data_IF_673345579253
#
_entry.id   IF_673345579253
#
_cell.length_a   1.000
_cell.length_b   1.000
_cell.length_c   1.000
_cell.angle_alpha   90.00
_cell.angle_beta   90.00
_cell.angle_gamma   90.00
#
_symmetry.space_group_name_H-M   'P 1'
#
loop_
_entity.id
_entity.type
_entity.pdbx_description
1 polymer ?
#
# COMPACT_ATOMS: atom_id res chain seq x y z
N UNK A 1 -21.74 5.16 1.74
CA UNK A 1 -22.52 4.68 0.22
C UNK A 1 -21.43 6.04 -0.27
N UNK A 2 -20.32 5.85 -0.87
CA UNK A 2 -19.50 6.97 -1.84
C UNK A 2 -19.85 7.07 -2.91
N UNK A 3 -19.59 8.59 -3.75
CA UNK A 3 -19.89 8.85 -5.01
C UNK A 3 -19.00 9.30 -5.92
N UNK A 4 -18.48 8.65 -6.97
CA UNK A 4 -17.45 9.25 -7.33
C UNK A 4 -17.80 8.93 -9.28
N UNK A 5 -18.06 10.65 -9.44
CA UNK A 5 -19.15 10.90 -10.94
C UNK A 5 -20.03 10.53 -10.63
N UNK A 6 -20.74 9.92 -11.56
CA UNK A 6 -22.30 8.96 -11.60
C UNK A 6 -22.43 7.42 -11.08
N UNK A 7 -21.10 7.13 -10.34
CA UNK A 7 -21.70 5.62 -9.98
C UNK A 7 -21.72 5.21 -8.25
N UNK A 8 -22.87 4.91 -7.55
CA UNK A 8 -22.67 4.72 -6.37
C UNK A 8 -22.30 3.61 -5.80
N UNK A 9 -20.87 3.30 -4.70
CA UNK A 9 -20.55 2.34 -3.88
C UNK A 9 -21.22 1.91 -2.74
N UNK A 10 -21.70 0.50 -2.52
CA UNK A 10 -21.66 0.22 -1.42
C UNK A 10 -21.01 -0.32 -0.51
N UNK A 11 -19.76 -0.37 -0.71
CA UNK A 11 -18.27 -0.57 0.62
C UNK A 11 -17.72 -1.48 -0.42
N UNK A 12 -16.19 -1.16 -0.19
CA UNK A 12 -15.69 -0.71 1.11
C UNK A 12 -14.89 1.10 0.60
N UNK A 13 -14.62 1.85 1.36
CA UNK A 13 -13.57 2.91 1.21
C UNK A 13 -12.29 2.61 0.24
N UNK A 14 -11.98 3.70 -0.86
CA UNK A 14 -10.67 3.19 -1.02
C UNK A 14 -9.94 2.91 -0.76
N UNK A 15 -9.14 1.86 -0.78
CA UNK A 15 -8.24 1.18 0.17
C UNK A 15 -7.02 1.82 0.20
N UNK A 16 -6.61 2.95 0.84
CA UNK A 16 -5.09 3.49 0.68
C UNK A 16 -4.18 2.67 0.80
N UNK A 17 -3.60 2.32 0.06
CA UNK A 17 -2.01 1.73 -0.40
C UNK A 17 -0.76 2.58 -0.20
N UNK A 18 -0.08 2.08 0.80
CA UNK A 18 1.57 2.48 0.49
C UNK A 18 2.60 1.90 0.01
N UNK A 19 2.96 1.88 -0.71
CA UNK A 19 4.14 1.20 -1.99
C UNK A 19 5.57 1.11 -1.09
N UNK A 20 6.12 0.28 -0.28
CA UNK A 20 7.51 0.82 0.06
C UNK A 20 8.34 0.26 -1.05
N UNK A 21 9.02 1.27 -1.19
CA UNK A 21 10.15 1.18 -2.58
C UNK A 21 11.26 0.47 -2.27
N UNK A 22 12.15 -0.02 -3.35
CA UNK A 22 13.43 -1.07 -3.16
C UNK A 22 14.53 -0.52 -2.51
N UNK A 23 14.82 0.72 -2.26
CA UNK A 23 15.95 1.75 -2.37
C UNK A 23 15.21 2.89 -1.13
N UNK A 24 14.17 2.38 -0.38
CA UNK A 24 14.23 2.96 0.91
C UNK A 24 14.65 2.50 1.85
N UNK A 25 15.34 3.69 2.99
CA UNK A 25 16.03 3.29 3.56
C UNK A 25 15.25 3.06 4.97
N UNK A 26 15.60 1.30 5.66
CA UNK A 26 15.05 0.94 6.67
C UNK A 26 14.49 2.15 7.72
N UNK A 27 15.32 2.76 8.02
CA UNK A 27 14.47 3.72 9.23
C UNK A 27 13.09 4.70 8.50
N UNK A 28 13.23 4.86 7.57
CA UNK A 28 12.10 5.59 7.18
C UNK A 28 10.82 4.60 6.49
N UNK A 29 11.14 2.83 6.41
CA UNK A 29 10.24 2.15 6.06
C UNK A 29 9.48 1.73 7.54
N UNK A 30 10.26 2.04 8.88
CA UNK A 30 10.31 1.23 10.14
C UNK A 30 9.10 2.70 10.49
N UNK A 31 9.36 3.61 10.42
CA UNK A 31 8.44 5.11 10.73
C UNK A 31 7.54 5.46 9.95
N UNK A 32 6.83 4.38 8.73
CA UNK A 32 5.86 4.45 7.85
C UNK A 32 4.84 3.44 8.69
N UNK A 33 5.58 2.51 8.80
CA UNK A 33 5.15 1.42 9.37
C UNK A 33 4.09 1.50 10.62
N UNK A 34 4.88 2.32 11.95
CA UNK A 34 5.06 2.45 12.99
C UNK A 34 3.53 3.73 12.58
N UNK A 35 3.85 4.81 11.96
CA UNK A 35 2.90 5.40 11.82
C UNK A 35 1.35 5.17 11.18
N UNK A 36 1.57 3.87 10.25
CA UNK A 36 0.28 3.54 9.64
C UNK A 36 -0.36 2.44 10.10
N UNK A 37 0.51 1.46 11.43
CA UNK A 37 -0.21 0.39 12.18
C UNK A 37 -1.48 0.93 12.70
N UNK A 38 -1.58 2.31 13.17
CA UNK A 38 -2.98 1.84 14.21
C UNK A 38 -3.56 2.89 13.41
N UNK A 39 -3.90 2.99 11.91
CA UNK A 39 -5.13 3.56 11.04
C UNK A 39 -5.79 2.34 10.01
N UNK A 40 -7.08 2.36 10.59
CA UNK A 40 -8.06 1.39 9.76
C UNK A 40 -8.30 1.88 8.48
N UNK A 41 -7.50 0.82 7.75
CA UNK A 41 -8.19 0.50 5.99
C UNK A 41 -6.74 0.88 5.42
N UNK A 42 -5.49 1.52 5.94
CA UNK A 42 -4.11 0.97 5.02
C UNK A 42 -3.99 -0.01 5.49
N UNK A 43 -3.38 -0.50 4.07
CA UNK A 43 -2.37 -1.24 3.40
C UNK A 43 -1.44 -1.19 3.58
N UNK A 44 -0.28 -1.98 3.84
CA UNK A 44 1.42 -1.99 3.20
C UNK A 44 1.60 -2.66 2.05
N UNK A 45 2.35 -2.46 1.27
CA UNK A 45 3.02 -3.31 0.15
C UNK A 45 4.46 -3.07 0.01
N UNK A 46 5.10 -4.18 -0.15
CA UNK A 46 6.49 -4.30 -0.52
C UNK A 46 6.86 -4.24 -1.52
N UNK A 47 7.49 -3.68 -2.63
CA UNK A 47 8.20 -3.64 -3.62
C UNK A 47 9.67 -4.87 -3.92
N UNK A 48 9.37 -5.30 -4.84
CA UNK A 48 10.55 -6.79 -5.43
C UNK A 48 10.76 -6.76 -6.55
N UNK A 49 12.11 -6.88 -6.59
CA UNK A 49 12.89 -7.07 -8.30
C UNK A 49 12.69 -8.17 -8.68
N UNK A 50 11.70 -8.41 -9.87
CA UNK A 50 11.48 -9.57 -10.34
C UNK A 50 13.21 -9.40 -11.31
N UNK A 51 13.76 -10.91 -11.59
CA UNK A 51 14.95 -10.92 -11.71
C UNK A 51 14.63 -11.25 -13.44
N UNK A 52 13.66 -11.30 -14.15
CA UNK A 52 13.38 -11.90 -14.99
C UNK A 52 12.48 -10.40 -16.00
N UNK A 53 12.22 -9.84 -15.64
CA UNK A 53 11.18 -8.77 -16.08
C UNK A 53 12.40 -7.54 -15.75
N UNK A 54 11.48 -6.65 -16.87
CA UNK A 54 11.94 -5.03 -16.72
C UNK A 54 10.45 -4.47 -15.28
N UNK A 55 10.06 -5.01 -14.41
CA UNK A 55 8.52 -5.02 -13.78
C UNK A 55 8.89 -5.14 -12.46
N UNK A 56 8.61 -4.33 -11.77
CA UNK A 56 8.52 -4.49 -10.14
C UNK A 56 7.19 -5.41 -9.62
N UNK A 57 7.46 -6.23 -8.63
CA UNK A 57 6.64 -7.28 -7.80
C UNK A 57 6.08 -6.54 -6.83
N UNK A 58 4.67 -6.70 -6.60
CA UNK A 58 4.24 -5.53 -5.81
C UNK A 58 3.14 -6.53 -4.75
N UNK A 59 3.97 -6.98 -3.33
CA UNK A 59 3.66 -8.19 -2.46
C UNK A 59 2.57 -7.36 -0.80
N UNK A 60 1.38 -7.32 -0.96
CA UNK A 60 0.75 -6.94 -0.05
C UNK A 60 1.42 -7.77 1.53
N UNK A 61 2.16 -6.85 2.39
CA UNK A 61 2.65 -7.23 3.74
C UNK A 61 1.57 -7.53 5.05
N UNK A 62 1.57 -8.24 5.67
CA UNK A 62 0.49 -7.84 7.02
C UNK A 62 1.78 -7.27 7.78
N UNK A 63 0.59 -6.43 8.47
CA UNK A 63 1.03 -5.65 10.01
C UNK A 63 1.23 -6.30 11.25
#
# INVERSE_FOLDING_TARGET
MFKEGDRLFPYPAPVTGIILGLKMPQEHKDSIVEIVSNKVGVKLYQSERKPDAFALEINEIDL
#
